data_IF_136575764067
#
_entry.id   IF_136575764067
#
_cell.length_a   1.000
_cell.length_b   1.000
_cell.length_c   1.000
_cell.angle_alpha   90.00
_cell.angle_beta   90.00
_cell.angle_gamma   90.00
#
_symmetry.space_group_name_H-M   'P 1'
#
loop_
_entity.id
_entity.type
_entity.pdbx_description
1 polymer ?
#
# COMPACT_ATOMS: atom_id res chain seq x y z
N UNK A 1 -38.33 15.22 -8.69
CA UNK A 1 -37.05 14.92 -8.68
C UNK A 1 -36.76 14.71 -7.75
N UNK A 2 -36.43 12.92 -7.01
CA UNK A 2 -36.13 13.20 -5.46
C UNK A 2 -34.39 12.29 -5.90
N UNK A 3 -33.41 13.05 -4.88
CA UNK A 3 -32.27 12.76 -4.84
C UNK A 3 -32.22 11.21 -3.35
N UNK A 4 -31.95 10.32 -3.60
CA UNK A 4 -31.31 9.37 -2.90
C UNK A 4 -29.65 9.17 -2.67
N UNK A 5 -28.96 9.65 -1.76
CA UNK A 5 -27.90 9.25 -1.12
C UNK A 5 -27.47 7.87 -0.97
N UNK A 6 -27.32 6.74 -1.56
CA UNK A 6 -26.86 5.39 -0.81
C UNK A 6 -25.27 5.80 -0.10
N UNK A 7 -25.14 5.83 0.69
CA UNK A 7 -23.55 5.90 1.44
C UNK A 7 -23.61 4.03 1.62
N UNK A 8 -22.94 3.83 0.05
CA UNK A 8 -22.06 2.56 -0.04
C UNK A 8 -21.10 2.39 0.63
N UNK A 9 -20.41 1.68 1.73
CA UNK A 9 -19.41 1.17 2.39
C UNK A 9 -18.55 0.31 1.13
N UNK A 10 -18.26 1.18 0.20
CA UNK A 10 -16.93 0.52 -0.77
C UNK A 10 -15.45 -0.33 -0.15
N UNK A 11 -15.53 -1.05 -0.52
CA UNK A 11 -14.06 -2.02 -0.07
C UNK A 11 -12.91 -1.26 -0.15
N UNK A 12 -12.12 -0.97 0.31
CA UNK A 12 -10.88 0.11 0.41
C UNK A 12 -10.31 -0.37 -0.90
N UNK A 13 -9.89 -1.73 -1.33
CA UNK A 13 -9.43 -2.46 -2.43
C UNK A 13 -9.97 -1.74 -3.85
N UNK A 14 -11.54 -1.56 -4.15
CA UNK A 14 -12.03 -1.05 -5.57
C UNK A 14 -11.41 0.60 -5.70
N UNK A 15 -11.48 1.71 -5.00
CA UNK A 15 -10.89 3.14 -4.90
C UNK A 15 -9.77 2.81 -4.96
N UNK A 16 -8.78 1.93 -4.51
CA UNK A 16 -7.31 2.87 -4.86
C UNK A 16 -6.90 2.44 -6.48
N UNK A 17 -7.48 1.97 -7.36
CA UNK A 17 -7.44 1.60 -8.66
C UNK A 17 -8.02 2.26 -9.57
N UNK A 18 -8.69 3.04 -9.47
CA UNK A 18 -9.94 3.79 -10.29
C UNK A 18 -9.61 4.81 -11.17
N UNK A 19 -8.28 5.46 -10.73
CA UNK A 19 -7.05 6.72 -11.13
C UNK A 19 -6.56 6.21 -12.00
N UNK A 20 -5.47 7.03 -13.29
CA UNK A 20 -5.11 6.54 -14.13
C UNK A 20 -3.95 6.42 -13.23
N UNK A 21 -2.71 5.52 -13.58
CA UNK A 21 -1.50 5.13 -12.90
C UNK A 21 -0.03 5.35 -13.83
N UNK A 22 1.00 5.53 -13.38
CA UNK A 22 1.76 5.36 -14.45
C UNK A 22 3.13 4.24 -13.76
N UNK A 23 3.20 3.21 -14.83
CA UNK A 23 3.57 1.57 -14.27
C UNK A 23 4.96 1.82 -14.46
N UNK A 24 6.01 1.81 -13.72
CA UNK A 24 7.37 1.74 -13.96
C UNK A 24 7.97 0.51 -13.86
N UNK A 25 8.32 -0.74 -14.97
CA UNK A 25 9.30 -1.54 -14.88
C UNK A 25 11.33 -1.15 -13.86
N UNK A 26 11.02 -2.23 -13.18
CA UNK A 26 12.10 -1.92 -11.99
C UNK A 26 13.15 -2.67 -12.20
N UNK A 27 12.96 -3.54 -12.97
CA UNK A 27 13.74 -5.22 -13.52
C UNK A 27 13.58 -6.17 -12.66
N UNK A 28 14.35 -6.99 -12.38
CA UNK A 28 13.96 -8.16 -11.62
C UNK A 28 14.93 -8.23 -10.47
N UNK A 29 14.43 -9.10 -8.98
CA UNK A 29 14.76 -9.06 -8.19
C UNK A 29 14.38 -10.44 -7.63
N UNK A 30 15.40 -11.40 -7.29
CA UNK A 30 15.45 -12.64 -7.10
C UNK A 30 14.17 -13.47 -7.74
N UNK A 31 14.05 -13.78 -9.32
CA UNK A 31 13.47 -13.86 -10.24
C UNK A 31 11.74 -13.33 -10.00
N UNK A 32 11.66 -12.26 -9.19
CA UNK A 32 10.36 -11.67 -9.92
C UNK A 32 10.66 -10.22 -10.26
N UNK A 33 9.59 -9.67 -10.70
CA UNK A 33 9.60 -8.43 -11.69
C UNK A 33 9.12 -7.61 -11.15
N UNK A 34 9.48 -6.16 -10.60
CA UNK A 34 9.50 -4.97 -9.70
C UNK A 34 8.72 -4.01 -10.78
N UNK A 35 7.61 -4.14 -10.51
CA UNK A 35 6.58 -2.70 -10.92
C UNK A 35 6.09 -1.80 -9.87
N UNK A 36 7.00 -0.38 -10.25
CA UNK A 36 5.79 0.69 -9.36
C UNK A 36 5.48 1.01 -10.50
N UNK A 37 4.11 1.69 -9.35
CA UNK A 37 2.91 2.25 -9.82
C UNK A 37 2.91 3.44 -9.30
N UNK A 38 2.58 4.78 -9.59
CA UNK A 38 2.12 5.80 -9.30
C UNK A 38 0.68 6.34 -9.64
N UNK A 39 0.25 7.07 -8.69
CA UNK A 39 -0.94 7.56 -9.35
C UNK A 39 -1.13 8.62 -10.12
N UNK A 40 -1.51 9.20 -11.02
CA UNK A 40 -1.73 10.06 -11.57
C UNK A 40 -2.89 12.06 -10.80
N UNK A 41 -3.82 10.82 -10.57
CA UNK A 41 -4.52 12.02 -9.35
C UNK A 41 -3.32 12.54 -8.37
N UNK A 42 -3.62 14.01 -8.12
CA UNK A 42 -2.89 15.03 -7.18
C UNK A 42 -3.63 14.53 -6.09
N UNK A 43 -4.57 14.15 -5.82
CA UNK A 43 -5.56 14.15 -4.68
C UNK A 43 -5.84 12.35 -4.27
N UNK A 44 -5.31 11.66 -4.99
CA UNK A 44 -4.99 10.04 -4.08
C UNK A 44 -3.97 10.35 -2.96
N UNK A 45 -4.85 9.38 -2.03
CA UNK A 45 -3.87 9.01 -0.67
C UNK A 45 -2.77 8.44 -0.49
N UNK A 46 -2.49 7.24 -1.66
CA UNK A 46 -1.53 6.80 -2.38
C UNK A 46 -0.64 7.40 -2.95
N UNK A 47 0.77 7.64 -2.27
CA UNK A 47 2.25 8.35 -3.11
C UNK A 47 2.27 7.59 -4.13
N UNK A 48 2.86 6.01 -3.76
CA UNK A 48 3.22 4.95 -4.42
C UNK A 48 2.78 3.86 -4.35
N UNK A 49 2.62 2.81 -4.71
CA UNK A 49 2.85 1.25 -4.58
C UNK A 49 4.30 0.80 -5.46
N UNK A 50 4.16 -0.27 -4.80
CA UNK A 50 5.90 -1.28 -5.29
C UNK A 50 5.38 -2.22 -5.55
N UNK A 51 5.38 -3.23 -6.27
CA UNK A 51 4.96 -4.67 -6.33
C UNK A 51 6.10 -5.83 -6.82
N UNK A 52 5.93 -6.73 -6.02
CA UNK A 52 6.87 -7.64 -6.78
C UNK A 52 6.63 -9.11 -6.95
N UNK A 53 6.29 -9.23 -8.73
CA UNK A 53 5.67 -10.01 -9.12
C UNK A 53 6.49 -11.35 -9.52
N UNK A 54 6.16 -12.92 -9.10
CA UNK A 54 6.56 -13.80 -9.50
C UNK A 54 6.58 -14.15 -11.18
N UNK A 55 7.17 -15.19 -11.74
CA UNK A 55 7.24 -15.69 -12.75
C UNK A 55 5.41 -16.69 -13.00
N UNK A 56 5.08 -16.38 -12.30
CA UNK A 56 3.62 -16.84 -12.61
C UNK A 56 2.42 -15.50 -12.30
N UNK A 57 2.78 -14.40 -12.13
CA UNK A 57 2.13 -13.46 -12.21
C UNK A 57 0.83 -13.25 -10.46
N UNK A 58 2.17 -14.05 -9.84
CA UNK A 58 1.27 -13.81 -8.38
C UNK A 58 2.38 -12.34 -7.62
N UNK A 59 1.68 -11.82 -6.80
CA UNK A 59 2.21 -10.50 -5.76
C UNK A 59 2.87 -11.40 -4.42
N UNK A 60 4.17 -11.61 -4.30
CA UNK A 60 4.94 -12.14 -3.32
C UNK A 60 4.90 -10.97 -2.39
N UNK A 61 5.46 -9.87 -3.06
CA UNK A 61 4.95 -8.60 -1.61
C UNK A 61 4.81 -7.00 -3.06
N UNK A 62 4.54 -6.24 -1.46
CA UNK A 62 3.71 -5.15 -1.75
C UNK A 62 3.94 -4.44 -0.65
N UNK A 63 4.56 -2.96 -1.31
CA UNK A 63 5.25 -1.41 -0.49
C UNK A 63 4.30 -0.52 -0.98
N UNK A 64 3.11 -0.06 -0.47
CA UNK A 64 2.17 1.35 -0.21
C UNK A 64 3.28 2.36 0.47
N UNK A 65 3.37 3.38 0.00
CA UNK A 65 3.31 4.98 0.49
C UNK A 65 2.50 5.59 0.52
N UNK A 66 1.56 6.35 1.79
CA UNK A 66 0.47 7.01 2.01
C UNK A 66 0.69 8.45 2.14
N UNK A 67 0.24 9.37 2.42
CA UNK A 67 0.87 10.77 2.44
C UNK A 67 0.84 10.96 3.65
N UNK A 68 -0.10 10.67 4.23
CA UNK A 68 -1.02 10.63 5.91
C UNK A 68 -0.10 9.96 7.22
N UNK A 69 0.08 8.49 6.19
CA UNK A 69 0.30 6.99 7.33
C UNK A 69 1.04 6.64 7.38
N UNK A 70 2.08 6.95 6.62
CA UNK A 70 3.30 6.11 6.11
C UNK A 70 3.10 4.85 5.21
N UNK A 71 4.30 3.86 5.57
CA UNK A 71 4.44 2.66 4.81
C UNK A 71 3.77 1.75 5.42
N UNK A 72 3.08 1.10 4.07
CA UNK A 72 2.71 -0.40 4.49
C UNK A 72 3.15 -1.47 3.89
N UNK A 73 3.83 -2.21 4.07
CA UNK A 73 4.14 -3.81 3.61
C UNK A 73 3.47 -4.54 3.86
N UNK A 74 3.11 -5.32 2.90
CA UNK A 74 2.23 -6.86 2.93
C UNK A 74 3.17 -7.91 2.40
N UNK A 75 3.43 -9.42 2.67
CA UNK A 75 4.13 -10.24 2.23
C UNK A 75 3.33 -11.60 1.88
N UNK A 76 2.81 -12.05 0.93
CA UNK A 76 1.68 -13.05 0.19
C UNK A 76 2.36 -14.16 0.32
N UNK A 77 1.99 -15.08 1.38
CA UNK A 77 2.43 -16.75 1.21
C UNK A 77 1.17 -17.95 0.62
N UNK A 78 1.60 -17.89 -0.46
CA UNK A 78 1.17 -18.76 -1.36
C UNK A 78 1.20 -20.66 -0.62
N UNK A 79 0.17 -21.74 -0.29
CA UNK A 79 0.41 -22.82 -0.04
C UNK A 79 -0.37 -23.55 -0.89
N UNK A 80 -0.28 -23.28 -2.41
CA UNK A 80 -0.85 -23.98 -3.38
C UNK A 80 -1.42 -22.30 -4.72
N UNK A 81 -2.06 -23.03 -5.47
CA UNK A 81 -2.22 -21.80 -6.40
C UNK A 81 -3.37 -21.96 -6.69
N UNK A 82 -4.70 -22.58 -6.08
CA UNK A 82 -5.52 -22.78 -6.30
C UNK A 82 -6.69 -21.16 -6.05
N UNK A 83 -6.80 -20.46 -7.40
CA UNK A 83 -7.35 -19.35 -7.32
C UNK A 83 -6.71 -18.08 -7.41
N UNK A 84 -5.10 -18.24 -7.11
CA UNK A 84 -4.35 -17.36 -6.97
C UNK A 84 -4.16 -16.21 -5.82
N UNK A 85 -5.30 -17.21 -4.45
CA UNK A 85 -4.85 -16.78 -3.82
C UNK A 85 -4.26 -16.85 -2.48
N UNK A 86 -3.44 -16.16 -1.45
CA UNK A 86 -2.67 -16.31 -0.74
C UNK A 86 -3.31 -16.77 0.70
N UNK A 87 -2.79 -18.18 0.76
CA UNK A 87 -2.60 -18.77 2.22
C UNK A 87 -2.54 -18.15 3.70
N UNK A 88 -2.17 -16.86 3.53
CA UNK A 88 -1.18 -15.89 4.63
C UNK A 88 -1.11 -14.15 4.01
N UNK A 89 -1.10 -13.58 4.67
CA UNK A 89 -0.80 -12.34 4.24
C UNK A 89 -0.23 -11.95 6.04
N UNK A 90 0.90 -11.21 5.30
CA UNK A 90 1.79 -10.55 6.66
C UNK A 90 1.74 -9.34 6.45
N UNK A 91 0.94 -8.47 7.35
CA UNK A 91 1.45 -7.11 6.39
C UNK A 91 1.57 -6.17 7.68
N UNK A 92 2.66 -5.33 7.72
CA UNK A 92 2.84 -4.15 8.50
C UNK A 92 2.92 -2.49 8.01
N UNK A 93 2.59 -1.81 9.07
CA UNK A 93 2.65 -1.25 8.63
C UNK A 93 3.38 -0.08 9.56
N UNK A 94 4.33 1.25 9.14
CA UNK A 94 5.28 2.31 9.81
C UNK A 94 5.07 3.70 9.67
N UNK A 95 3.62 3.83 10.75
CA UNK A 95 3.17 5.17 10.54
C UNK A 95 3.93 6.36 11.21
N UNK A 96 5.45 6.05 11.48
CA UNK A 96 6.73 7.22 12.04
C UNK A 96 6.62 8.13 11.22
N UNK A 97 6.27 9.02 11.25
CA UNK A 97 6.71 10.80 11.04
C UNK A 97 7.75 10.94 10.17
N UNK A 98 7.25 10.12 8.43
CA UNK A 98 8.17 10.59 7.42
C UNK A 98 7.73 12.21 7.13
N UNK A 99 8.09 13.34 8.20
CA UNK A 99 8.88 14.64 8.02
C UNK A 99 9.32 14.62 6.53
N UNK A 100 8.60 14.97 5.47
CA UNK A 100 9.39 15.01 3.81
C UNK A 100 10.40 15.88 4.21
N UNK A 101 11.87 15.32 3.61
CA UNK A 101 13.08 15.54 3.73
C UNK A 101 12.63 17.18 3.21
N UNK A 102 13.45 18.20 4.47
CA UNK A 102 12.89 19.46 3.73
C UNK A 102 13.35 20.15 2.56
N UNK A 103 14.60 19.20 2.23
CA UNK A 103 15.07 19.76 0.99
C UNK A 103 14.06 19.73 -0.47
N UNK A 104 13.06 18.72 0.24
CA UNK A 104 11.78 18.56 -1.42
C UNK A 104 10.64 19.45 -1.05
N UNK A 105 10.32 20.27 0.13
CA UNK A 105 9.15 21.42 -0.03
C UNK A 105 9.80 22.65 0.23
N UNK A 106 11.40 22.85 0.04
CA UNK A 106 11.51 24.52 -0.22
C UNK A 106 11.90 25.10 1.16
N UNK A 107 11.33 24.66 2.23
CA UNK A 107 11.19 25.55 3.58
C UNK A 107 12.18 25.41 4.97
N UNK A 108 13.21 26.56 5.16
CA UNK A 108 14.60 25.76 6.20
C UNK A 108 14.24 26.05 7.32
N UNK A 109 12.82 27.11 7.41
CA UNK A 109 12.57 27.70 8.19
C UNK A 109 11.06 27.25 9.24
N UNK A 110 11.29 25.83 9.73
CA UNK A 110 9.71 25.22 10.19
C UNK A 110 9.88 24.31 11.22
N UNK A 111 10.69 24.72 12.63
CA UNK A 111 10.42 24.70 13.98
C UNK A 111 10.45 23.07 14.00
N UNK A 112 11.12 22.90 15.39
CA UNK A 112 11.17 22.00 16.87
C UNK A 112 9.79 22.15 17.32
N UNK A 113 9.13 20.70 17.26
CA UNK A 113 7.91 20.50 17.74
C UNK A 113 8.41 19.41 18.38
N UNK A 114 7.95 19.21 19.60
CA UNK A 114 7.99 18.08 20.73
C UNK A 114 7.68 16.84 20.50
N UNK A 115 8.19 16.36 20.58
CA UNK A 115 7.42 14.71 20.04
C UNK A 115 7.19 13.97 21.47
N UNK A 116 5.24 13.97 21.27
CA UNK A 116 4.77 13.25 21.87
C UNK A 116 5.22 11.66 21.83
N UNK A 117 5.86 11.12 22.56
CA UNK A 117 6.49 9.63 22.44
C UNK A 117 5.75 8.19 22.05
N UNK A 118 4.26 8.38 22.43
CA UNK A 118 3.20 7.45 22.61
C UNK A 118 2.62 6.97 21.71
N UNK A 119 2.45 7.64 20.60
CA UNK A 119 1.89 6.80 19.10
C UNK A 119 2.15 5.45 18.89
N UNK A 120 1.76 4.51 18.56
CA UNK A 120 2.12 3.13 18.18
C UNK A 120 2.51 3.32 16.78
N UNK A 121 3.67 3.60 16.48
CA UNK A 121 3.85 3.78 15.18
C UNK A 121 4.72 2.88 13.77
N UNK A 122 4.34 1.75 15.07
CA UNK A 122 4.41 0.39 14.17
C UNK A 122 3.59 -0.76 14.81
N UNK A 123 3.16 -1.63 13.35
CA UNK A 123 2.04 -2.61 14.09
C UNK A 123 2.46 -3.84 12.57
N UNK A 124 2.10 -4.85 13.14
CA UNK A 124 1.74 -6.51 12.57
C UNK A 124 0.52 -6.90 12.14
N UNK A 125 -0.17 -7.22 11.44
CA UNK A 125 -0.94 -7.69 10.90
C UNK A 125 -1.11 -9.15 10.32
N UNK A 126 -1.44 -10.48 10.89
CA UNK A 126 -1.36 -11.57 10.06
C UNK A 126 -3.06 -11.99 9.50
N UNK A 127 -3.27 -11.84 8.52
CA UNK A 127 -4.92 -12.77 7.80
C UNK A 127 -4.42 -14.10 7.28
N UNK A 128 -4.91 -14.96 8.25
CA UNK A 128 -4.95 -16.05 7.72
C UNK A 128 -6.39 -16.68 6.72
N UNK A 129 -6.09 -17.46 5.72
CA UNK A 129 -7.22 -17.46 4.85
C UNK A 129 -7.61 -19.36 5.29
N UNK A 130 -8.82 -19.23 5.53
CA UNK A 130 -9.09 -21.26 5.76
C UNK A 130 -10.31 -21.50 4.98
N UNK A 131 -10.40 -22.67 4.61
CA UNK A 131 -11.74 -23.40 4.61
C UNK A 131 -13.00 -22.66 3.68
N UNK A 132 -12.09 -22.36 2.06
CA UNK A 132 -12.64 -21.14 0.82
C UNK A 132 -13.85 -22.42 -0.09
N UNK A 133 -14.83 -22.26 0.14
CA UNK A 133 -15.66 -23.10 -0.57
C UNK A 133 -16.04 -22.11 -2.04
N UNK A 134 -15.98 -22.33 -3.45
CA UNK A 134 -16.20 -22.21 -4.37
C UNK A 134 -17.73 -22.78 -4.88
#
# INVERSE_FOLDING_TARGET
MLFYRKKKWVPFSTSLFKDDFIAIDMGKENENQIIKVIPMDINSEIVTGQFWIDSVDLIQKMILITKEKGSYTAEMNYNGTLYDLPSKISMSFDVKNQKMPALLTGDLEAYTDETDEDEVSKGTITIMYSNHQF
#
